data_IF_641458570325
#
_entry.id   IF_641458570325
#
_cell.length_a   1.000
_cell.length_b   1.000
_cell.length_c   1.000
_cell.angle_alpha   90.00
_cell.angle_beta   90.00
_cell.angle_gamma   90.00
#
_symmetry.space_group_name_H-M   'P 1'
#
loop_
_entity.id
_entity.type
_entity.pdbx_description
1 polymer ?
#
# COMPACT_ATOMS: atom_id res chain seq x y z
N UNK A 1 5.74 5.34 8.79
CA UNK A 1 6.03 4.89 7.32
C UNK A 1 6.42 6.84 6.86
N UNK A 2 7.02 6.74 5.58
CA UNK A 2 7.16 8.31 5.58
C UNK A 2 6.97 8.37 3.97
N UNK A 3 6.34 9.89 3.33
CA UNK A 3 5.99 10.29 2.12
C UNK A 3 6.73 11.22 1.72
N UNK A 4 7.57 11.43 0.81
CA UNK A 4 8.00 12.61 0.51
C UNK A 4 6.59 13.21 -0.94
N UNK A 5 6.52 14.49 -0.64
CA UNK A 5 5.31 14.75 -1.80
C UNK A 5 6.13 15.26 -2.81
N UNK A 6 7.61 15.81 -2.70
CA UNK A 6 8.56 16.19 -3.68
C UNK A 6 8.84 15.15 -4.81
N UNK A 7 9.21 14.11 -4.36
CA UNK A 7 9.14 13.01 -4.91
C UNK A 7 8.40 12.04 -5.34
N UNK A 8 7.05 12.52 -4.69
CA UNK A 8 5.44 11.66 -5.17
C UNK A 8 5.79 10.47 -4.67
N UNK A 9 6.45 9.83 -3.68
CA UNK A 9 7.06 8.38 -3.12
C UNK A 9 6.84 8.46 -1.75
N UNK A 10 6.26 7.14 -1.77
CA UNK A 10 6.33 6.18 -0.06
C UNK A 10 7.21 5.32 -0.13
N UNK A 11 7.85 5.28 0.93
CA UNK A 11 8.30 4.29 1.85
C UNK A 11 7.76 3.37 2.89
N UNK A 12 7.73 1.63 2.16
CA UNK A 12 6.71 1.16 2.76
C UNK A 12 7.55 -0.60 2.47
N UNK A 13 7.46 -1.27 3.59
CA UNK A 13 8.06 -2.79 3.20
C UNK A 13 7.11 -3.60 3.34
N UNK A 14 6.79 -4.37 2.82
CA UNK A 14 6.08 -5.62 2.84
C UNK A 14 5.92 -6.57 1.61
N UNK A 15 6.26 -7.56 1.89
CA UNK A 15 7.17 -8.85 1.07
C UNK A 15 5.78 -9.91 1.34
N UNK A 16 5.40 -9.99 -0.11
CA UNK A 16 4.73 -11.42 -0.26
C UNK A 16 5.75 -12.78 -0.14
N UNK A 17 5.34 -13.79 0.97
CA UNK A 17 5.94 -14.97 1.36
C UNK A 17 6.01 -15.45 0.26
N UNK A 18 7.30 -16.40 -0.03
CA UNK A 18 7.01 -17.11 -1.08
C UNK A 18 6.65 -18.21 -1.08
N UNK A 19 6.24 -19.30 0.17
CA UNK A 19 5.11 -20.08 0.41
C UNK A 19 3.45 -19.58 0.38
N UNK A 20 3.27 -18.21 -0.44
CA UNK A 20 2.12 -17.98 -0.35
C UNK A 20 1.37 -18.43 -1.52
N UNK A 21 0.29 -18.76 -1.76
CA UNK A 21 -0.52 -19.54 -2.86
C UNK A 21 -1.34 -18.25 -3.35
N UNK A 22 -1.24 -17.27 -2.84
CA UNK A 22 -1.78 -15.87 -3.56
C UNK A 22 -1.07 -15.13 -3.74
N UNK A 23 -1.56 -14.24 -4.61
CA UNK A 23 -1.22 -12.59 -4.70
C UNK A 23 -1.33 -11.29 -4.07
N UNK A 24 -0.42 -10.36 -3.83
CA UNK A 24 -1.08 -9.21 -2.84
C UNK A 24 -0.91 -7.87 -3.59
N UNK A 25 -2.32 -7.57 -2.78
CA UNK A 25 -2.35 -5.59 -2.96
C UNK A 25 -2.67 -4.89 -1.80
N UNK A 26 -1.54 -4.15 -1.75
CA UNK A 26 -0.94 -3.11 -0.86
C UNK A 26 -1.79 -1.73 -1.25
N UNK A 27 -2.54 -1.43 -0.54
CA UNK A 27 -3.37 0.29 -0.83
C UNK A 27 -2.76 0.80 1.02
N UNK A 28 -2.33 2.19 0.33
CA UNK A 28 -2.22 2.86 1.89
C UNK A 28 -3.71 3.66 1.84
N UNK A 29 -4.42 3.60 2.67
CA UNK A 29 -5.82 4.62 3.35
C UNK A 29 -5.26 5.68 4.27
N UNK A 30 -5.57 6.63 3.48
CA UNK A 30 -5.67 8.02 4.86
C UNK A 30 -7.46 8.84 4.82
N UNK A 31 -7.79 8.89 5.79
CA UNK A 31 -8.92 9.46 5.96
C UNK A 31 -10.30 9.01 5.06
N UNK A 32 -10.21 7.48 4.63
CA UNK A 32 -10.79 7.28 3.54
C UNK A 32 -10.43 7.09 2.03
N UNK A 33 -8.79 7.88 1.68
CA UNK A 33 -8.63 8.00 0.59
C UNK A 33 -7.57 7.34 0.11
N UNK A 34 -7.50 6.53 -1.25
CA UNK A 34 -6.38 5.69 -1.37
C UNK A 34 -5.00 7.05 -2.17
N UNK A 35 -4.25 6.36 -1.19
CA UNK A 35 -2.85 7.26 -1.15
C UNK A 35 -2.13 6.56 -2.26
N UNK A 36 -1.92 5.47 -1.81
CA UNK A 36 -0.81 4.79 -3.11
C UNK A 36 -1.66 3.26 -3.39
N UNK A 37 -1.05 2.47 -3.95
CA UNK A 37 -1.35 1.10 -4.50
C UNK A 37 -0.52 0.46 -5.25
N UNK A 38 0.39 -0.68 -4.36
CA UNK A 38 1.18 -1.82 -5.30
C UNK A 38 0.36 -2.16 -6.61
N UNK A 39 1.17 -2.68 -7.67
CA UNK A 39 1.04 -3.94 -8.38
C UNK A 39 0.33 -5.29 -7.89
N UNK A 40 0.22 -6.13 -8.48
CA UNK A 40 0.20 -7.66 -7.85
C UNK A 40 1.84 -8.00 -7.33
N UNK A 41 1.83 -8.28 -6.36
CA UNK A 41 2.94 -8.93 -5.36
C UNK A 41 2.82 -10.45 -6.01
N UNK A 42 2.90 -10.90 -6.49
CA UNK A 42 3.56 -12.20 -6.93
C UNK A 42 3.95 -13.14 -5.39
N UNK A 43 4.10 -14.22 -5.29
CA UNK A 43 4.75 -14.90 -4.34
C UNK A 43 6.28 -14.66 -4.00
N UNK A 44 7.20 -14.37 -3.56
CA UNK A 44 8.47 -14.14 -3.28
C UNK A 44 8.97 -13.05 -3.72
N UNK A 45 8.11 -11.85 -3.81
CA UNK A 45 8.20 -10.81 -4.57
C UNK A 45 7.67 -9.77 -2.99
N UNK A 46 8.47 -8.38 -3.32
CA UNK A 46 8.16 -7.40 -2.08
C UNK A 46 8.31 -5.73 -2.77
N UNK A 47 7.50 -5.20 -2.35
CA UNK A 47 7.41 -3.85 -2.12
C UNK A 47 7.87 -2.84 -1.54
N UNK A 48 9.17 -1.86 -1.96
CA UNK A 48 10.07 -1.15 -0.65
C UNK A 48 9.53 0.43 -1.02
N UNK A 49 8.99 0.69 -2.00
CA UNK A 49 9.10 2.11 -2.28
C UNK A 49 7.81 2.14 -3.05
N UNK A 50 6.88 2.62 -3.41
CA UNK A 50 5.79 3.01 -4.52
C UNK A 50 5.20 4.79 -4.84
N UNK A 51 5.04 4.75 -5.76
CA UNK A 51 4.45 6.09 -6.59
C UNK A 51 3.23 6.20 -5.56
N UNK A 52 3.07 8.11 -5.43
CA UNK A 52 1.46 8.07 -4.95
C UNK A 52 0.97 8.32 -6.06
N UNK A 53 -0.80 8.25 -5.98
CA UNK A 53 -1.42 7.70 -6.61
C UNK A 53 -1.79 9.26 -7.25
N UNK A 54 -2.19 9.34 -8.73
CA UNK A 54 -2.50 11.02 -9.26
C UNK A 54 -3.61 11.71 -8.85
N UNK A 55 -2.70 12.74 -7.91
CA UNK A 55 -3.25 13.70 -7.42
C UNK A 55 -3.28 13.66 -5.99
N UNK A 56 -2.87 12.31 -5.31
CA UNK A 56 -3.15 12.23 -3.92
C UNK A 56 -1.84 13.46 -3.29
N UNK A 57 -0.88 13.96 -3.75
CA UNK A 57 0.00 14.94 -3.50
C UNK A 57 -0.79 16.10 -2.92
N UNK A 58 -1.62 16.75 -3.67
CA UNK A 58 -2.55 17.89 -3.57
C UNK A 58 -3.49 17.76 -2.79
N UNK A 59 -3.90 16.12 -1.80
CA UNK A 59 -4.49 16.04 -0.98
C UNK A 59 -3.97 15.49 0.75
N UNK A 60 -2.52 15.95 0.88
CA UNK A 60 -1.88 15.74 1.89
C UNK A 60 -0.57 17.27 1.89
N UNK A 61 -0.71 17.54 3.28
CA UNK A 61 0.06 18.39 3.16
C UNK A 61 1.34 18.02 4.23
N UNK A 62 2.26 18.37 4.74
CA UNK A 62 3.31 18.06 5.83
C UNK A 62 2.93 17.85 6.63
N UNK A 63 3.36 16.52 7.56
CA UNK A 63 2.68 16.97 9.08
C UNK A 63 2.51 14.93 9.33
N UNK A 64 2.09 14.62 10.54
CA UNK A 64 1.60 13.17 10.86
C UNK A 64 -0.13 12.74 10.96
N UNK A 65 -0.18 11.67 9.86
CA UNK A 65 -1.68 10.95 9.80
C UNK A 65 -1.57 9.65 10.47
N UNK A 66 -2.76 9.33 10.75
CA UNK A 66 -3.05 7.99 11.23
C UNK A 66 -3.99 7.42 9.75
N UNK A 67 -2.91 6.74 9.08
CA UNK A 67 -3.77 5.60 8.02
C UNK A 67 -3.67 4.28 8.50
N UNK A 68 -4.21 3.26 7.45
CA UNK A 68 -4.29 2.10 7.63
C UNK A 68 -3.67 1.53 6.02
N UNK A 69 -2.80 0.55 6.16
CA UNK A 69 -2.61 -0.53 5.03
C UNK A 69 -3.74 -1.45 4.69
N UNK A 70 -4.46 -1.81 3.64
CA UNK A 70 -5.40 -2.33 3.77
C UNK A 70 -4.62 -3.75 1.83
N UNK A 71 -4.51 -5.13 2.65
CA UNK A 71 -3.90 -5.69 1.79
C UNK A 71 -5.57 -6.68 1.31
N UNK A 72 -5.48 -6.52 0.19
CA UNK A 72 -5.79 -7.65 -0.76
C UNK A 72 -5.37 -8.74 -0.91
N UNK A 73 -6.24 -9.78 -0.79
CA UNK A 73 -5.28 -11.66 -1.78
C UNK A 73 -5.81 -12.07 -3.11
N UNK A 74 -5.64 -12.50 -3.93
CA UNK A 74 -5.80 -12.92 -5.09
C UNK A 74 -5.35 -13.88 -5.25
N UNK A 75 -6.55 -15.26 -5.73
CA UNK A 75 -6.28 -16.60 -5.67
C UNK A 75 -6.40 -16.76 -7.47
N UNK A 76 -4.79 -16.44 -8.08
CA UNK A 76 -4.95 -16.85 -9.40
C UNK A 76 -5.18 -18.66 -9.89
N UNK A 77 -5.34 -19.49 -9.17
CA UNK A 77 -6.03 -20.61 -9.82
C UNK A 77 -7.31 -20.65 -9.64
N UNK A 78 -7.76 -19.85 -8.85
CA UNK A 78 -9.51 -19.95 -8.99
C UNK A 78 -10.14 -18.33 -9.60
N UNK A 79 -9.36 -17.33 -9.98
CA UNK A 79 -9.83 -16.63 -10.55
C UNK A 79 -10.56 -15.51 -9.54
N UNK A 80 -9.96 -15.65 -8.25
CA UNK A 80 -10.91 -15.00 -7.36
C UNK A 80 -9.95 -13.71 -6.36
N UNK A 81 -10.85 -13.23 -5.46
CA UNK A 81 -10.61 -12.00 -4.15
C UNK A 81 -10.55 -13.34 -3.32
N UNK A 82 -10.15 -12.98 -2.02
CA UNK A 82 -10.10 -13.45 -1.09
C UNK A 82 -11.39 -12.85 -0.25
N UNK A 83 -12.02 -13.23 0.65
CA UNK A 83 -13.15 -12.69 1.07
C UNK A 83 -12.69 -11.57 2.22
N UNK A 84 -11.83 -11.99 2.49
CA UNK A 84 -11.01 -11.34 4.27
C UNK A 84 -9.40 -10.52 3.39
N UNK A 85 -9.91 -9.52 3.73
CA UNK A 85 -8.76 -8.26 3.90
C UNK A 85 -7.84 -8.07 4.88
N UNK A 86 -6.79 -7.83 5.11
CA UNK A 86 -6.09 -7.64 6.60
C UNK A 86 -6.18 -6.19 6.27
N UNK A 87 -6.60 -5.34 7.83
CA UNK A 87 -6.52 -3.76 7.34
C UNK A 87 -5.45 -3.91 8.82
N UNK A 88 -3.84 -3.16 8.31
CA UNK A 88 -2.81 -2.97 9.45
C UNK A 88 -2.45 -1.47 9.78
N UNK A 89 -2.78 -1.34 10.54
CA UNK A 89 -2.80 0.54 11.23
C UNK A 89 -1.27 1.19 10.85
N UNK A 90 -0.94 2.63 10.52
CA UNK A 90 -0.26 2.43 10.10
C UNK A 90 0.31 4.54 10.46
N UNK A 91 1.06 4.78 11.22
CA UNK A 91 1.42 6.38 11.30
C UNK A 91 2.22 6.84 10.38
N UNK A 92 1.89 7.60 9.24
CA UNK A 92 2.01 8.45 8.03
C UNK A 92 2.86 9.53 8.16
N UNK A 93 4.12 9.82 8.39
CA UNK A 93 5.04 11.16 8.54
C UNK A 93 4.96 11.77 6.92
N UNK A 94 4.49 12.43 6.29
CA UNK A 94 4.67 13.59 5.20
C UNK A 94 5.38 14.28 5.31
N UNK A 95 6.19 14.44 4.59
CA UNK A 95 7.31 15.53 4.72
C UNK A 95 7.42 15.69 2.92
N UNK A 96 7.70 17.36 2.69
CA UNK A 96 8.00 17.87 1.71
C UNK A 96 9.63 18.44 1.01
#
# INVERSE_FOLDING_TARGET
MDIDLTKRKASLVFGNPAKSNQDAIVQLVISDTVILQSGSLTPGTKATELDLAEGAEKKLTAGVYDGKFVVSFYDRATDRWATLNAEIPVTVTVTK
#
